data_IF_871882870406
#
_entry.id   IF_871882870406
#
_cell.length_a   1.000
_cell.length_b   1.000
_cell.length_c   1.000
_cell.angle_alpha   90.00
_cell.angle_beta   90.00
_cell.angle_gamma   90.00
#
_symmetry.space_group_name_H-M   'P 1'
#
loop_
_entity.id
_entity.type
_entity.pdbx_description
1 polymer ?
#
# COMPACT_ATOMS: atom_id res chain seq x y z
N UNK A 1 22.93 10.77 -5.04
CA UNK A 1 22.44 9.61 -5.60
C UNK A 1 21.92 8.13 -5.19
N UNK A 2 22.24 8.15 -3.80
CA UNK A 2 21.15 7.02 -2.81
C UNK A 2 19.55 7.64 -3.08
N UNK A 3 19.48 8.55 -2.73
CA UNK A 3 17.81 9.07 -2.43
C UNK A 3 16.76 8.92 -4.15
N UNK A 4 17.58 8.83 -5.30
CA UNK A 4 16.99 8.70 -6.29
C UNK A 4 16.27 7.43 -6.29
N UNK A 5 17.54 6.28 -6.38
CA UNK A 5 17.13 4.95 -6.29
C UNK A 5 16.27 4.32 -5.44
N UNK A 6 16.24 5.22 -4.28
CA UNK A 6 15.32 4.76 -3.54
C UNK A 6 13.65 4.91 -3.53
N UNK A 7 13.84 6.46 -4.29
CA UNK A 7 12.15 6.90 -4.84
C UNK A 7 12.22 5.88 -5.98
N UNK A 8 12.64 5.70 -7.20
CA UNK A 8 12.40 4.37 -8.41
C UNK A 8 12.12 3.28 -7.85
N UNK A 9 12.82 2.41 -6.88
CA UNK A 9 12.09 1.25 -6.33
C UNK A 9 10.66 1.79 -5.93
N UNK A 10 10.63 2.66 -4.85
CA UNK A 10 9.22 2.55 -3.98
C UNK A 10 8.25 3.32 -5.31
N UNK A 11 8.20 3.73 -5.96
CA UNK A 11 7.84 3.81 -7.65
C UNK A 11 6.92 2.88 -8.28
N UNK A 12 8.17 1.74 -8.52
CA UNK A 12 8.13 0.74 -8.92
C UNK A 12 7.15 -0.32 -8.25
N UNK A 13 7.83 -0.61 -6.82
CA UNK A 13 6.62 -1.34 -5.79
C UNK A 13 5.33 -0.97 -5.51
N UNK A 14 5.26 0.29 -5.48
CA UNK A 14 3.86 1.11 -5.98
C UNK A 14 3.39 0.14 -6.91
N UNK A 15 3.69 0.50 -8.18
CA UNK A 15 3.12 0.52 -9.70
C UNK A 15 2.64 -1.58 -9.73
N UNK A 16 3.91 -1.94 -9.26
CA UNK A 16 3.33 -3.36 -9.32
C UNK A 16 2.30 -3.65 -8.13
N UNK A 17 2.46 -3.74 -6.88
CA UNK A 17 1.64 -3.99 -6.10
C UNK A 17 0.05 -3.28 -6.70
N UNK A 18 -0.32 -2.37 -6.93
CA UNK A 18 -0.92 -1.64 -7.36
C UNK A 18 -1.96 -2.59 -8.85
N UNK A 19 -0.93 -2.73 -9.70
CA UNK A 19 -1.59 -3.56 -11.26
C UNK A 19 -2.05 -5.10 -9.93
N UNK A 20 -1.18 -5.36 -9.27
CA UNK A 20 -1.44 -6.72 -8.76
C UNK A 20 -2.75 -6.76 -8.11
N UNK A 21 -3.39 -5.69 -7.50
CA UNK A 21 -4.41 -5.50 -6.78
C UNK A 21 -5.84 -5.18 -7.86
N UNK A 22 -5.37 -4.22 -8.49
CA UNK A 22 -6.42 -4.36 -9.87
C UNK A 22 -6.45 -5.76 -10.40
N UNK A 23 -5.45 -6.35 -10.96
CA UNK A 23 -6.24 -7.76 -11.60
C UNK A 23 -6.66 -8.76 -10.83
N UNK A 24 -6.39 -8.59 -9.53
CA UNK A 24 -7.00 -9.79 -8.43
C UNK A 24 -8.40 -9.60 -8.12
N UNK A 25 -8.70 -8.53 -8.33
CA UNK A 25 -10.46 -7.56 -8.04
C UNK A 25 -10.85 -7.87 -9.51
N UNK A 26 -10.37 -7.63 -10.67
CA UNK A 26 -10.81 -8.07 -12.03
C UNK A 26 -11.34 -9.63 -11.75
N UNK A 27 -10.17 -10.62 -11.46
CA UNK A 27 -10.67 -12.04 -11.64
C UNK A 27 -11.69 -12.33 -10.50
N UNK A 28 -11.35 -11.71 -9.51
CA UNK A 28 -12.44 -12.37 -8.67
C UNK A 28 -13.95 -11.91 -8.90
N UNK A 29 -14.12 -10.38 -9.56
CA UNK A 29 -15.30 -10.21 -9.80
C UNK A 29 -15.63 -11.16 -11.25
N UNK A 30 -15.09 -11.52 -11.99
CA UNK A 30 -14.86 -12.24 -13.10
C UNK A 30 -15.35 -13.84 -12.80
N UNK A 31 -14.62 -14.12 -11.30
CA UNK A 31 -15.70 -15.49 -10.69
C UNK A 31 -16.63 -15.11 -10.19
N UNK A 32 -16.99 -14.29 -9.50
CA UNK A 32 -18.88 -13.60 -9.50
C UNK A 32 -19.59 -14.05 -10.43
N UNK A 33 -19.10 -13.11 -11.25
CA UNK A 33 -19.82 -13.43 -12.93
C UNK A 33 -20.33 -14.48 -13.22
N UNK A 34 -19.19 -14.93 -13.50
CA UNK A 34 -19.44 -16.70 -13.93
C UNK A 34 -20.11 -17.52 -12.91
N UNK A 35 -20.01 -17.57 -11.60
CA UNK A 35 -21.02 -17.88 -10.84
C UNK A 35 -22.24 -17.91 -11.01
N UNK A 36 -22.74 -16.60 -11.22
CA UNK A 36 -23.77 -16.21 -11.45
C UNK A 36 -24.43 -17.09 -13.06
N UNK A 37 -23.76 -17.15 -14.12
CA UNK A 37 -24.05 -18.45 -14.78
C UNK A 37 -24.26 -19.40 -14.94
N UNK A 38 -22.82 -20.15 -14.10
CA UNK A 38 -23.08 -21.38 -13.37
C UNK A 38 -24.40 -22.13 -12.72
N UNK A 39 -24.73 -20.92 -11.45
CA UNK A 39 -26.37 -21.19 -10.78
C UNK A 39 -27.52 -20.83 -12.27
N UNK A 40 -27.48 -20.08 -13.34
CA UNK A 40 -28.94 -19.73 -13.69
C UNK A 40 -28.88 -21.11 -14.86
N UNK A 41 -27.46 -22.02 -15.30
CA UNK A 41 -27.61 -22.85 -16.50
C UNK A 41 -27.52 -24.31 -15.41
N UNK A 42 -27.57 -24.18 -14.29
CA UNK A 42 -27.68 -25.48 -13.35
C UNK A 42 -29.13 -25.36 -12.82
N UNK A 43 -29.77 -23.97 -12.60
CA UNK A 43 -31.58 -23.72 -12.48
C UNK A 43 -32.18 -24.59 -13.92
N UNK A 44 -31.65 -23.48 -14.81
CA UNK A 44 -32.45 -23.89 -16.30
C UNK A 44 -32.04 -25.58 -16.71
N UNK A 45 -31.08 -26.04 -16.31
CA UNK A 45 -31.13 -27.91 -16.79
C UNK A 45 -32.39 -28.46 -15.44
N UNK A 46 -32.14 -28.32 -14.31
CA UNK A 46 -32.83 -28.57 -13.65
C UNK A 46 -34.78 -28.69 -13.63
N UNK A 47 -35.10 -26.97 -14.25
CA UNK A 47 -36.39 -27.52 -14.91
C UNK A 47 -36.75 -27.87 -16.05
N UNK A 48 -35.67 -27.73 -16.81
CA UNK A 48 -35.92 -27.86 -18.44
C UNK A 48 -35.63 -29.43 -18.87
N UNK A 49 -34.76 -29.72 -18.15
CA UNK A 49 -34.19 -31.34 -18.60
C UNK A 49 -33.07 -31.18 -19.52
N UNK A 50 -33.03 -30.26 -20.28
CA UNK A 50 -32.35 -29.90 -21.50
C UNK A 50 -31.08 -30.21 -21.54
N UNK A 51 -30.58 -31.38 -22.31
CA UNK A 51 -28.52 -30.72 -22.36
C UNK A 51 -27.76 -29.60 -22.26
N UNK A 52 -28.85 -28.93 -23.72
CA UNK A 52 -27.79 -27.73 -23.93
C UNK A 52 -27.36 -26.59 -22.63
N UNK A 53 -28.09 -26.86 -21.31
CA UNK A 53 -28.16 -26.21 -20.12
C UNK A 53 -27.00 -26.84 -19.02
N UNK A 54 -26.73 -28.45 -19.54
CA UNK A 54 -26.06 -29.03 -18.81
C UNK A 54 -24.50 -28.76 -19.27
N UNK A 55 -24.52 -28.66 -20.89
CA UNK A 55 -23.46 -28.20 -21.46
C UNK A 55 -22.99 -26.79 -20.92
N UNK A 56 -23.35 -25.61 -21.19
CA UNK A 56 -23.48 -24.52 -20.71
C UNK A 56 -23.07 -24.58 -19.21
N UNK A 57 -23.16 -25.28 -18.11
CA UNK A 57 -23.22 -25.42 -16.93
C UNK A 57 -21.78 -26.00 -17.03
N UNK A 58 -21.50 -26.67 -17.72
CA UNK A 58 -20.44 -27.70 -17.98
C UNK A 58 -18.84 -26.28 -17.78
N UNK A 59 -18.99 -25.92 -19.46
CA UNK A 59 -18.30 -24.78 -19.39
C UNK A 59 -17.85 -23.88 -18.55
N UNK A 60 -19.06 -23.16 -18.10
CA UNK A 60 -18.91 -21.98 -17.35
C UNK A 60 -18.12 -22.74 -15.92
N UNK A 61 -18.38 -24.31 -15.45
CA UNK A 61 -17.70 -24.23 -14.53
C UNK A 61 -15.88 -24.89 -14.93
N UNK A 62 -16.00 -25.61 -15.77
CA UNK A 62 -14.50 -25.51 -16.17
C UNK A 62 -13.55 -24.02 -16.45
N UNK A 63 -14.68 -23.28 -16.64
CA UNK A 63 -13.71 -22.23 -16.81
C UNK A 63 -13.57 -21.23 -15.57
N UNK A 64 -14.62 -21.40 -14.65
CA UNK A 64 -14.35 -20.76 -13.47
C UNK A 64 -13.31 -21.74 -12.70
N UNK A 65 -13.55 -22.98 -12.88
CA UNK A 65 -12.34 -23.72 -11.96
C UNK A 65 -10.56 -23.90 -12.52
N UNK A 66 -10.54 -23.04 -13.72
CA UNK A 66 -9.59 -22.62 -14.12
C UNK A 66 -8.80 -21.70 -14.11
N UNK A 67 -9.89 -20.22 -13.39
CA UNK A 67 -9.86 -19.52 -13.11
C UNK A 67 -9.30 -19.21 -11.23
N UNK A 68 -9.99 -20.13 -10.70
CA UNK A 68 -9.80 -20.49 -9.05
C UNK A 68 -8.53 -20.83 -9.15
N UNK A 69 -7.67 -21.94 -9.39
CA UNK A 69 -6.44 -22.63 -9.69
C UNK A 69 -5.58 -21.57 -10.17
N UNK A 70 -5.65 -20.69 -11.15
CA UNK A 70 -5.21 -19.56 -11.39
C UNK A 70 -5.07 -18.57 -10.38
N UNK A 71 -6.08 -17.96 -9.59
CA UNK A 71 -5.86 -17.11 -8.23
C UNK A 71 -5.33 -17.89 -7.29
N UNK A 72 -5.04 -19.37 -6.89
CA UNK A 72 -4.51 -20.15 -5.90
C UNK A 72 -3.24 -19.77 -6.41
N UNK A 73 -2.47 -19.90 -7.43
CA UNK A 73 -1.02 -19.92 -7.95
C UNK A 73 -0.35 -18.17 -7.78
N UNK A 74 -1.64 -17.63 -7.88
CA UNK A 74 -1.06 -16.03 -7.62
C UNK A 74 -1.59 -14.84 -5.81
N UNK A 75 -2.70 -15.74 -5.43
CA UNK A 75 -2.74 -15.04 -4.14
C UNK A 75 -2.22 -16.02 -3.06
N UNK A 76 -1.54 -15.40 -1.65
CA UNK A 76 -1.33 -16.57 -0.45
C UNK A 76 -2.71 -16.01 0.43
N UNK A 77 -2.22 -16.86 1.98
CA UNK A 77 -2.97 -16.81 3.26
C UNK A 77 -4.47 -17.17 2.65
N UNK A 78 -5.03 -16.06 3.61
CA UNK A 78 -6.39 -15.84 3.67
C UNK A 78 -7.94 -16.35 2.48
N UNK A 79 -6.74 -15.77 1.33
CA UNK A 79 -7.80 -16.54 0.19
C UNK A 79 -7.49 -17.82 0.09
N UNK A 80 -6.66 -18.58 0.30
CA UNK A 80 -6.89 -19.90 -0.55
C UNK A 80 -8.12 -20.77 0.36
N UNK A 81 -7.99 -20.54 1.21
CA UNK A 81 -8.87 -21.36 2.23
C UNK A 81 -10.28 -21.10 1.46
N UNK A 82 -10.62 -19.73 1.07
CA UNK A 82 -12.11 -19.03 0.19
C UNK A 82 -11.93 -20.26 -0.68
N UNK A 83 -10.72 -19.79 -2.03
CA UNK A 83 -11.09 -20.42 -3.07
C UNK A 83 -11.15 -21.82 -3.19
N UNK A 84 -9.99 -22.60 -2.04
CA UNK A 84 -10.81 -24.14 -1.86
C UNK A 84 -11.93 -24.27 -1.60
N UNK A 85 -12.46 -23.69 -0.69
CA UNK A 85 -14.12 -23.75 -0.40
C UNK A 85 -15.19 -23.70 -1.51
N UNK A 86 -14.72 -22.37 -2.34
CA UNK A 86 -15.52 -22.72 -3.69
C UNK A 86 -15.01 -23.63 -4.43
N UNK A 87 -14.20 -24.23 -4.86
CA UNK A 87 -13.76 -25.18 -5.53
C UNK A 87 -14.15 -26.49 -5.04
N UNK A 88 -14.95 -26.91 -3.95
CA UNK A 88 -15.52 -28.14 -2.88
C UNK A 88 -17.13 -27.88 -3.31
N UNK A 89 -17.33 -27.12 -3.04
CA UNK A 89 -19.28 -26.79 -3.18
C UNK A 89 -19.24 -26.74 -4.84
N UNK A 90 -18.15 -26.05 -5.49
CA UNK A 90 -18.46 -25.91 -7.20
C UNK A 90 -18.90 -27.58 -8.06
N UNK A 91 -17.32 -28.48 -7.52
CA UNK A 91 -17.68 -29.97 -7.51
C UNK A 91 -18.62 -30.80 -7.08
N UNK A 92 -18.81 -30.67 -5.59
CA UNK A 92 -20.45 -30.93 -5.09
C UNK A 92 -21.23 -30.89 -5.88
N UNK A 93 -21.81 -29.26 -6.44
CA UNK A 93 -22.77 -29.13 -7.26
C UNK A 93 -22.46 -29.89 -8.66
N UNK A 94 -21.28 -30.00 -8.95
CA UNK A 94 -21.78 -30.86 -10.26
C UNK A 94 -21.53 -32.44 -10.35
N UNK A 95 -21.34 -32.76 -9.13
CA UNK A 95 -21.90 -34.14 -9.39
C UNK A 95 -23.35 -34.33 -8.31
N UNK A 96 -23.97 -33.41 -8.11
CA UNK A 96 -25.30 -33.44 -7.61
C UNK A 96 -26.38 -33.53 -8.82
N UNK A 97 -25.69 -32.44 -9.76
CA UNK A 97 -26.66 -32.24 -11.17
C UNK A 97 -26.22 -33.74 -11.82
N UNK A 98 -24.64 -34.61 -11.62
CA UNK A 98 -24.60 -35.99 -12.79
C UNK A 98 -25.73 -36.64 -11.80
N UNK A 99 -25.83 -36.59 -10.48
CA UNK A 99 -26.58 -37.61 -9.61
C UNK A 99 -28.25 -37.31 -10.10
N UNK A 100 -28.81 -35.98 -10.95
CA UNK A 100 -30.10 -35.92 -10.78
C UNK A 100 -30.73 -35.44 -9.49
N UNK A 101 -30.06 -35.00 -8.43
CA UNK A 101 -30.13 -34.69 -7.32
C UNK A 101 -31.34 -33.36 -7.37
N UNK A 102 -32.51 -33.28 -6.58
CA UNK A 102 -33.59 -32.74 -6.59
C UNK A 102 -32.69 -31.05 -6.35
N UNK A 103 -33.96 -30.02 -7.00
CA UNK A 103 -33.68 -29.01 -6.98
C UNK A 103 -33.62 -28.30 -5.70
N UNK A 104 -33.85 -28.90 -4.56
CA UNK A 104 -34.11 -28.62 -2.93
C UNK A 104 -32.91 -28.70 -2.40
N UNK A 105 -32.02 -29.83 -2.78
CA UNK A 105 -30.66 -30.49 -2.06
C UNK A 105 -29.46 -29.45 -2.79
N UNK A 106 -29.73 -29.07 -4.29
CA UNK A 106 -29.10 -28.16 -5.08
C UNK A 106 -28.60 -26.87 -3.89
N UNK A 107 -30.15 -26.04 -3.95
CA UNK A 107 -30.06 -24.45 -3.41
C UNK A 107 -29.22 -24.34 -2.75
N UNK A 108 -28.85 -25.23 -1.73
CA UNK A 108 -27.72 -24.22 -0.67
C UNK A 108 -26.56 -24.66 -0.82
N UNK A 109 -26.19 -25.51 -2.11
CA UNK A 109 -24.61 -25.32 -2.61
C UNK A 109 -24.79 -23.98 -3.33
N UNK A 110 -25.77 -23.95 -4.38
CA UNK A 110 -25.60 -22.44 -5.28
C UNK A 110 -25.49 -21.24 -4.18
N UNK A 111 -26.41 -21.31 -2.84
CA UNK A 111 -26.60 -20.49 -2.02
C UNK A 111 -24.99 -20.18 -1.46
N UNK A 112 -24.28 -21.32 -0.91
CA UNK A 112 -23.16 -20.98 -0.43
C UNK A 112 -21.74 -21.24 -1.59
N UNK A 113 -22.07 -21.13 -2.73
CA UNK A 113 -21.12 -20.82 -3.75
C UNK A 113 -20.99 -19.01 -3.82
N UNK A 114 -22.48 -18.77 -3.85
CA UNK A 114 -22.43 -16.53 -3.63
C UNK A 114 -22.24 -16.61 -2.52
N UNK A 115 -21.90 -17.14 -1.44
CA UNK A 115 -21.50 -16.48 0.06
C UNK A 115 -20.08 -16.47 0.05
N UNK A 116 -19.58 -17.54 -0.44
CA UNK A 116 -18.32 -17.61 -0.43
C UNK A 116 -17.65 -16.46 -1.51
N UNK A 117 -18.25 -16.33 -2.80
CA UNK A 117 -17.72 -15.41 -3.45
C UNK A 117 -18.04 -13.71 -2.99
N UNK A 118 -19.01 -13.02 -2.04
CA UNK A 118 -19.58 -12.48 -1.33
C UNK A 118 -17.80 -12.29 0.00
N UNK A 119 -17.43 -13.34 0.47
CA UNK A 119 -16.22 -13.61 1.33
C UNK A 119 -14.62 -13.29 0.02
N UNK A 120 -14.86 -13.85 -0.85
CA UNK A 120 -13.99 -13.21 -1.65
C UNK A 120 -13.53 -11.59 -1.77
N UNK A 121 -14.60 -11.37 -1.99
CA UNK A 121 -14.68 -9.87 -2.25
C UNK A 121 -14.43 -9.20 -1.56
N UNK A 122 -14.99 -9.78 0.08
CA UNK A 122 -14.80 -8.88 1.21
C UNK A 122 -13.29 -8.83 1.67
N UNK A 123 -12.86 -9.94 1.05
CA UNK A 123 -11.03 -10.42 2.10
C UNK A 123 -10.55 -9.88 1.30
N UNK A 124 -10.91 -9.41 -0.36
CA UNK A 124 -9.98 -8.96 -1.07
C UNK A 124 -9.96 -7.19 -1.00
N UNK A 125 -10.80 -6.78 -0.83
CA UNK A 125 -11.48 -5.37 -0.35
C UNK A 125 -10.44 -4.65 1.09
N UNK A 126 -10.70 -6.04 1.93
CA UNK A 126 -9.66 -5.61 3.47
C UNK A 126 -8.58 -5.62 2.99
N UNK A 127 -8.03 -6.65 2.46
CA UNK A 127 -5.93 -6.49 2.14
C UNK A 127 -6.28 -5.35 1.19
N UNK A 128 -6.48 -4.88 0.32
CA UNK A 128 -6.45 -3.81 -0.71
C UNK A 128 -6.35 -2.68 0.60
N UNK A 129 -7.51 -2.05 1.51
CA UNK A 129 -7.43 -1.23 2.37
C UNK A 129 -6.19 -1.06 3.00
N UNK A 130 -5.75 -2.44 3.86
CA UNK A 130 -4.93 -2.89 4.91
C UNK A 130 -3.63 -1.98 3.96
N UNK A 131 -2.92 -2.20 3.14
CA UNK A 131 -2.37 -2.25 1.70
C UNK A 131 -2.47 -0.13 1.80
N UNK A 132 -3.19 0.02 1.07
CA UNK A 132 -3.80 1.36 1.02
C UNK A 132 -3.20 2.36 2.20
N UNK A 133 -3.54 2.14 3.87
CA UNK A 133 -3.40 2.35 5.03
C UNK A 133 -2.04 2.41 5.41
N UNK A 134 -1.33 1.17 4.90
CA UNK A 134 -0.26 1.16 5.62
C UNK A 134 1.25 2.22 4.41
N UNK A 135 0.60 2.18 3.70
CA UNK A 135 1.04 3.14 2.28
C UNK A 135 1.40 4.44 3.24
N UNK A 136 -0.06 5.06 3.72
CA UNK A 136 -0.07 6.24 4.16
C UNK A 136 0.56 6.48 5.75
N UNK A 137 0.66 5.64 5.92
CA UNK A 137 0.88 5.75 7.53
C UNK A 137 2.42 5.81 7.66
N UNK A 138 3.28 5.24 6.20
CA UNK A 138 4.60 5.00 5.84
C UNK A 138 4.84 6.69 5.79
N UNK A 139 3.59 6.71 4.56
CA UNK A 139 4.41 8.53 4.20
C UNK A 139 3.84 9.83 5.43
N UNK A 140 3.15 9.45 5.93
CA UNK A 140 3.25 9.92 7.09
C UNK A 140 4.48 10.08 8.39
N UNK A 141 4.76 9.08 8.60
CA UNK A 141 5.68 8.58 9.11
C UNK A 141 7.31 9.21 8.28
N UNK A 142 7.19 9.41 7.06
CA UNK A 142 8.60 9.73 6.62
C UNK A 142 8.10 11.22 6.45
N UNK A 143 7.01 11.67 6.61
CA UNK A 143 6.74 13.37 6.62
C UNK A 143 7.26 14.14 7.75
N UNK A 144 6.78 13.59 8.67
CA UNK A 144 7.20 13.81 10.20
C UNK A 144 8.73 13.38 10.64
N UNK A 145 9.44 12.65 9.92
CA UNK A 145 11.13 12.70 9.95
C UNK A 145 11.69 14.00 9.28
N UNK A 146 11.28 14.37 7.95
CA UNK A 146 11.47 15.39 7.12
C UNK A 146 11.44 16.45 7.58
N UNK A 147 9.93 16.44 8.33
CA UNK A 147 10.02 17.91 9.12
C UNK A 147 10.59 18.37 10.39
N UNK A 148 11.27 17.08 11.17
CA UNK A 148 11.92 17.44 12.23
C UNK A 148 13.61 17.18 11.83
N UNK A 149 13.93 17.01 10.57
CA UNK A 149 15.62 17.34 10.05
C UNK A 149 15.67 18.53 9.53
N UNK A 150 14.23 19.23 8.95
CA UNK A 150 14.32 20.50 8.56
C UNK A 150 14.42 21.30 9.53
N UNK A 151 13.65 21.24 10.43
CA UNK A 151 14.19 21.97 11.39
C UNK A 151 15.32 22.09 12.54
N UNK A 152 15.50 21.03 12.52
CA UNK A 152 17.20 20.39 12.93
C UNK A 152 18.13 21.63 12.55
N UNK A 153 17.93 21.60 11.16
CA UNK A 153 18.88 21.70 10.19
C UNK A 153 18.39 23.14 9.96
N UNK A 154 17.53 24.11 10.04
CA UNK A 154 17.28 25.34 10.50
C UNK A 154 17.79 25.96 11.74
N UNK A 155 17.33 25.27 12.56
CA UNK A 155 18.10 26.02 13.80
C UNK A 155 19.50 26.02 14.01
N UNK A 156 20.62 24.75 13.52
CA UNK A 156 21.57 24.87 13.83
C UNK A 156 22.31 25.97 12.47
N UNK A 157 21.61 26.33 11.44
CA UNK A 157 21.95 27.12 10.79
C UNK A 157 21.99 28.63 11.37
N UNK A 158 20.77 28.67 11.84
CA UNK A 158 20.40 29.81 12.92
C UNK A 158 21.77 30.17 14.08
N UNK A 159 21.58 28.78 14.75
CA UNK A 159 22.84 29.03 15.80
C UNK A 159 24.57 29.48 15.33
N UNK A 160 25.08 28.95 13.99
CA UNK A 160 25.66 29.20 13.19
C UNK A 160 26.02 31.02 12.80
N UNK A 161 24.91 31.66 12.02
CA UNK A 161 24.74 32.65 12.21
C UNK A 161 24.85 33.78 13.18
N UNK A 162 23.98 33.20 14.34
CA UNK A 162 24.44 33.90 15.54
C UNK A 162 25.62 33.98 16.79
N UNK A 163 26.20 32.67 16.29
CA UNK A 163 27.22 32.75 16.83
C UNK A 163 28.62 33.46 15.48
N UNK A 164 28.19 33.48 14.36
CA UNK A 164 29.67 34.39 13.62
C UNK A 164 29.28 35.62 13.86
N UNK A 165 27.80 36.29 14.21
CA UNK A 165 27.53 37.52 14.01
C UNK A 165 27.64 37.79 15.69
N UNK A 166 27.51 37.23 16.53
CA UNK A 166 28.38 37.59 17.87
C UNK A 166 29.71 37.90 17.86
N UNK A 167 30.43 36.80 17.42
CA UNK A 167 32.17 36.65 16.99
C UNK A 167 32.87 37.76 16.11
N UNK A 168 31.75 38.21 14.98
CA UNK A 168 32.27 39.34 14.24
C UNK A 168 32.07 41.02 15.21
N UNK A 169 31.09 41.00 15.48
CA UNK A 169 30.54 42.11 16.12
C UNK A 169 31.48 42.46 17.16
N UNK A 170 31.82 41.43 18.29
CA UNK A 170 32.65 41.78 19.40
C UNK A 170 33.98 42.49 19.35
N UNK A 171 35.34 42.01 18.10
CA UNK A 171 35.96 43.09 17.57
C UNK A 171 36.18 44.26 16.71
N UNK A 172 34.86 44.63 16.33
CA UNK A 172 34.72 45.40 15.98
C UNK A 172 34.09 46.52 16.71
N UNK A 173 32.99 46.45 18.06
CA UNK A 173 32.48 47.11 19.17
C UNK A 173 34.40 47.48 19.95
N UNK A 174 35.19 46.61 19.94
CA UNK A 174 36.56 46.75 20.82
C UNK A 174 37.22 47.97 19.99
N UNK A 175 37.64 47.73 18.29
CA UNK A 175 38.14 48.96 17.46
C UNK A 175 37.56 50.76 17.63
N UNK A 176 36.37 50.28 17.79
CA UNK A 176 35.46 51.52 17.93
C UNK A 176 36.05 52.31 19.17
N UNK A 177 35.71 51.75 20.36
CA UNK A 177 35.99 51.83 21.13
C UNK A 177 37.45 52.15 21.40
N UNK A 178 38.45 51.46 20.81
CA UNK A 178 39.89 52.12 21.03
C UNK A 178 39.96 52.93 19.72
N UNK A 179 39.33 53.70 18.81
CA UNK A 179 39.04 54.76 17.89
C UNK A 179 38.86 55.94 18.99
N UNK A 180 37.77 55.81 19.68
CA UNK A 180 36.97 56.43 20.32
C UNK A 180 37.76 57.33 21.65
N UNK A 181 38.80 56.33 22.25
CA UNK A 181 40.06 56.58 23.03
C UNK A 181 40.85 57.36 22.51
N UNK A 182 41.25 56.87 21.09
CA UNK A 182 41.98 57.59 20.59
C UNK A 182 41.90 59.32 20.49
N UNK A 183 40.56 59.24 19.97
CA UNK A 183 40.32 60.86 19.68
C UNK A 183 39.89 61.62 21.02
N UNK A 184 39.84 60.67 22.02
CA UNK A 184 39.87 61.86 23.53
C UNK A 184 40.83 61.98 24.30
N UNK A 185 41.95 61.91 23.49
CA UNK A 185 43.81 62.26 23.58
C UNK A 185 44.39 61.77 25.08
N UNK A 186 43.50 60.27 25.23
CA UNK A 186 44.28 59.82 26.44
C UNK A 186 45.04 58.67 26.25
N UNK A 187 46.08 58.71 25.99
CA UNK A 187 47.76 58.14 25.61
C UNK A 187 48.13 56.94 26.67
N UNK A 188 47.74 57.37 27.79
CA UNK A 188 48.39 56.60 28.99
C UNK A 188 48.03 55.32 29.21
N UNK A 189 47.23 54.39 28.11
CA UNK A 189 47.02 53.36 28.72
C UNK A 189 47.21 51.55 27.49
N UNK A 190 47.97 51.07 28.11
CA UNK A 190 48.31 50.32 26.51
C UNK A 190 46.69 49.05 26.18
N UNK A 191 46.88 49.24 24.86
CA UNK A 191 45.92 48.67 24.17
C UNK A 191 46.19 46.95 24.10
N UNK A 192 45.25 46.32 25.14
CA UNK A 192 45.20 44.59 25.04
C UNK A 192 44.70 44.25 23.55
N UNK A 193 46.03 44.24 23.04
CA UNK A 193 45.28 43.31 21.22
C UNK A 193 45.40 41.32 21.76
N UNK A 194 43.68 41.19 22.72
CA UNK A 194 43.61 39.95 22.37
C UNK A 194 43.21 39.05 20.95
N UNK A 195 44.24 38.92 20.40
CA UNK A 195 44.32 38.04 19.26
C UNK A 195 44.33 36.72 19.54
N UNK A 196 43.82 35.66 18.26
CA UNK A 196 43.31 34.39 18.68
C UNK A 196 44.75 34.06 18.68
N UNK A 197 45.64 33.03 19.59
CA UNK A 197 47.22 32.65 19.35
C UNK A 197 46.99 31.85 18.25
N UNK A 198 48.15 32.48 17.27
CA UNK A 198 49.31 31.74 16.05
C UNK A 198 48.81 30.26 16.63
N UNK A 199 48.59 29.01 15.72
CA UNK A 199 49.12 27.59 15.40
C UNK A 199 50.11 27.64 14.27
#
# INVERSE_FOLDING_TARGET
LHGWLLLERLVEQSRSSSEYALQLTASIQELEERTIDIERSARQYLVLDDPVFHQRFEEHLAQSLALVERLKGQTGGRLLPLLGGWQMVAEALRSGLEQRVSSAELAPLLSRLAELNDLLRQATQRSLEAQSKQVLDELEAHRLRLGSQMALALAGALLVALGMGWWLVRPVRQLDQAIARLGASRFDEPIAVGGPADL
#
